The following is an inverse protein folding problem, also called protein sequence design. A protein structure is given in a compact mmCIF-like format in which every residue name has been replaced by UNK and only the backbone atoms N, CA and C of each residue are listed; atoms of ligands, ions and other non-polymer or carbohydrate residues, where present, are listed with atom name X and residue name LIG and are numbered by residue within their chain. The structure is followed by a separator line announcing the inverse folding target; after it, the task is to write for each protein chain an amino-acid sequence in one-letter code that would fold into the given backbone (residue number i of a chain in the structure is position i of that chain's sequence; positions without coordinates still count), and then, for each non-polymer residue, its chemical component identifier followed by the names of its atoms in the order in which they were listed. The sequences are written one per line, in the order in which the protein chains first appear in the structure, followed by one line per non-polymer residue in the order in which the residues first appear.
data_IF_223643729637
#
_entry.id   IF_223643729637
#
_cell.length_a   1.000
_cell.length_b   1.000
_cell.length_c   1.000
_cell.angle_alpha   90.00
_cell.angle_beta   90.00
_cell.angle_gamma   90.00
#
_symmetry.space_group_name_H-M   'P 1'
#
loop_
_entity.id
_entity.type
_entity.pdbx_description
1 polymer ?
#
# COMPACT_ATOMS: atom_id res chain seq x y z
N UNK A 1 -17.63 -16.55 -42.05
CA UNK A 1 -16.67 -16.36 -41.23
C UNK A 1 -15.89 -15.33 -40.88
N UNK A 2 -17.11 -14.27 -41.15
CA UNK A 2 -16.39 -12.49 -40.78
C UNK A 2 -17.66 -12.14 -39.89
N UNK A 3 -16.62 -12.17 -38.81
CA UNK A 3 -17.94 -11.49 -37.87
C UNK A 3 -16.35 -10.02 -37.63
N UNK A 4 -15.68 -9.58 -38.58
CA UNK A 4 -14.65 -8.83 -38.65
C UNK A 4 -14.56 -8.35 -40.22
N UNK A 5 -14.94 -7.26 -39.99
CA UNK A 5 -14.89 -6.19 -41.49
C UNK A 5 -15.67 -4.55 -40.60
N UNK A 6 -14.92 -3.85 -40.50
CA UNK A 6 -15.50 -1.98 -40.92
C UNK A 6 -16.05 -1.67 -39.04
N UNK A 7 -15.01 -0.83 -38.66
CA UNK A 7 -14.76 0.02 -37.65
C UNK A 7 -14.24 -0.46 -36.58
N UNK A 8 -12.89 0.06 -36.56
CA UNK A 8 -12.03 0.00 -35.10
C UNK A 8 -12.41 0.53 -34.13
N UNK A 9 -12.19 0.10 -33.34
CA UNK A 9 -11.76 0.46 -32.05
C UNK A 9 -12.16 -0.32 -30.72
N UNK A 10 -11.28 -1.22 -30.55
CA UNK A 10 -11.18 -2.12 -29.00
C UNK A 10 -12.80 -2.96 -28.83
N UNK A 11 -12.76 -4.00 -29.24
CA UNK A 11 -13.80 -4.75 -28.60
C UNK A 11 -13.48 -5.09 -27.36
N UNK A 12 -14.24 -4.22 -26.38
CA UNK A 12 -14.60 -4.34 -25.03
C UNK A 12 -15.77 -4.66 -24.80
N UNK A 13 -16.46 -5.79 -24.27
CA UNK A 13 -17.26 -6.12 -24.12
C UNK A 13 -17.51 -5.02 -22.49
N UNK A 14 -18.93 -4.38 -22.95
CA UNK A 14 -19.01 -3.23 -21.97
C UNK A 14 -19.21 -3.84 -20.56
N UNK A 15 -18.54 -3.49 -19.52
CA UNK A 15 -18.45 -3.63 -17.87
C UNK A 15 -20.19 -3.96 -17.61
N UNK A 16 -20.38 -4.92 -16.98
CA UNK A 16 -21.76 -5.02 -16.19
C UNK A 16 -22.73 -6.00 -17.52
N UNK A 17 -22.14 -6.47 -18.76
CA UNK A 17 -22.87 -6.74 -19.65
C UNK A 17 -22.32 -7.93 -19.88
N UNK A 18 -23.41 -9.62 -20.15
CA UNK A 18 -23.10 -10.74 -21.01
C UNK A 18 -23.71 -10.66 -22.34
N UNK A 19 -23.08 -12.18 -23.24
CA UNK A 19 -23.88 -12.15 -24.36
C UNK A 19 -24.84 -13.00 -24.11
N UNK A 20 -25.86 -12.68 -24.97
CA UNK A 20 -27.25 -13.36 -24.37
C UNK A 20 -27.42 -13.96 -25.94
N UNK A 21 -26.93 -13.30 -27.06
CA UNK A 21 -26.98 -13.84 -28.42
C UNK A 21 -24.99 -13.62 -29.29
N UNK A 22 -24.86 -14.49 -29.51
CA UNK A 22 -23.22 -14.39 -30.50
C UNK A 22 -23.62 -13.78 -31.60
N UNK A 23 -23.03 -12.89 -32.64
CA UNK A 23 -23.46 -12.38 -33.67
C UNK A 23 -23.32 -13.33 -34.92
N UNK A 24 -24.06 -13.19 -35.68
CA UNK A 24 -24.26 -14.22 -37.05
C UNK A 24 -23.66 -12.71 -38.17
N UNK A 25 -23.66 -13.64 -39.35
CA UNK A 25 -23.72 -12.56 -40.44
C UNK A 25 -24.30 -11.42 -40.57
N UNK A 26 -25.56 -11.56 -40.00
CA UNK A 26 -26.28 -10.29 -40.12
C UNK A 26 -27.14 -10.03 -38.94
N UNK A 27 -26.42 -10.55 -38.14
CA UNK A 27 -26.97 -9.85 -36.66
C UNK A 27 -25.58 -9.32 -35.75
N UNK A 28 -25.61 -7.84 -34.80
CA UNK A 28 -25.12 -7.95 -33.58
C UNK A 28 -24.94 -8.72 -32.72
N UNK A 29 -23.70 -8.77 -31.70
CA UNK A 29 -24.10 -9.18 -30.26
C UNK A 29 -24.42 -8.40 -29.44
N UNK A 30 -26.21 -9.34 -28.99
CA UNK A 30 -26.84 -8.67 -28.30
C UNK A 30 -26.32 -9.15 -26.84
N UNK A 31 -25.93 -8.21 -25.88
CA UNK A 31 -25.74 -8.18 -24.21
C UNK A 31 -26.83 -7.83 -23.36
N UNK A 32 -26.61 -8.40 -22.60
CA UNK A 32 -27.91 -8.35 -21.58
C UNK A 32 -27.09 -8.04 -19.75
N UNK A 33 -27.46 -7.61 -18.82
CA UNK A 33 -26.82 -7.38 -17.83
C UNK A 33 -26.95 -8.06 -16.89
N UNK A 34 -25.44 -8.52 -16.52
CA UNK A 34 -25.26 -9.66 -15.46
C UNK A 34 -26.32 -9.44 -13.83
N UNK A 35 -26.88 -10.65 -13.72
CA UNK A 35 -28.31 -10.47 -12.54
C UNK A 35 -27.42 -10.18 -11.45
N UNK A 36 -28.10 -10.35 -10.36
CA UNK A 36 -27.46 -9.77 -9.36
C UNK A 36 -26.76 -10.91 -8.73
N UNK A 37 -25.86 -10.67 -7.41
CA UNK A 37 -24.51 -11.49 -7.38
C UNK A 37 -23.61 -12.24 -8.18
N UNK A 38 -23.72 -11.37 -9.44
CA UNK A 38 -22.66 -11.47 -10.35
C UNK A 38 -22.38 -10.48 -10.82
N UNK A 39 -21.13 -10.62 -11.54
CA UNK A 39 -20.28 -9.15 -11.99
C UNK A 39 -19.19 -9.87 -13.60
N UNK A 40 -19.43 -9.23 -14.44
CA UNK A 40 -18.55 -8.91 -15.53
C UNK A 40 -17.65 -7.48 -15.57
N UNK A 41 -16.50 -7.54 -15.45
CA UNK A 41 -15.39 -6.93 -15.34
C UNK A 41 -14.42 -6.18 -16.87
N UNK A 42 -15.17 -6.83 -17.65
CA UNK A 42 -15.12 -6.00 -18.82
C UNK A 42 -14.40 -7.19 -19.75
N UNK A 43 -14.64 -7.30 -21.14
CA UNK A 43 -13.43 -8.25 -21.95
C UNK A 43 -13.90 -9.90 -21.60
N UNK A 44 -15.11 -10.30 -20.87
CA UNK A 44 -15.37 -11.24 -20.43
C UNK A 44 -17.03 -10.94 -21.05
N UNK A 45 -17.32 -12.68 -22.26
CA UNK A 45 -18.20 -12.77 -22.37
C UNK A 45 -19.58 -13.43 -21.43
N UNK A 46 -19.09 -13.51 -20.30
CA UNK A 46 -19.90 -14.64 -18.95
C UNK A 46 -19.72 -13.61 -17.90
N UNK A 47 -20.73 -13.52 -17.00
CA UNK A 47 -21.33 -13.40 -16.16
C UNK A 47 -20.67 -14.16 -14.71
N UNK A 48 -19.48 -13.82 -13.94
CA UNK A 48 -18.76 -14.48 -12.53
C UNK A 48 -19.71 -14.60 -11.80
N UNK A 49 -19.86 -15.72 -10.66
CA UNK A 49 -20.26 -15.39 -9.64
C UNK A 49 -19.81 -14.50 -8.64
N UNK A 50 -20.38 -13.50 -7.56
CA UNK A 50 -19.63 -12.92 -6.51
C UNK A 50 -19.21 -14.09 -5.28
N UNK A 51 -17.71 -13.79 -4.98
CA UNK A 51 -17.48 -14.30 -4.13
C UNK A 51 -18.11 -14.68 -2.94
N UNK A 52 -18.20 -15.65 -2.51
CA UNK A 52 -19.43 -15.69 -0.96
C UNK A 52 -17.60 -15.52 -0.14
N UNK A 53 -17.47 -14.61 0.49
CA UNK A 53 -16.39 -14.57 1.33
C UNK A 53 -16.61 -15.18 3.09
N UNK A 54 -17.77 -16.30 3.02
CA UNK A 54 -17.89 -16.98 4.19
C UNK A 54 -17.36 -18.45 3.50
N UNK A 55 -17.07 -18.24 2.53
CA UNK A 55 -16.90 -19.83 2.25
C UNK A 55 -15.04 -19.73 2.43
N UNK A 56 -14.40 -19.24 2.37
CA UNK A 56 -12.67 -18.77 3.05
C UNK A 56 -12.54 -18.90 4.35
N UNK A 57 -13.72 -18.18 4.86
CA UNK A 57 -13.26 -18.21 6.37
C UNK A 57 -13.15 -16.38 6.69
N UNK A 58 -13.46 -15.40 5.56
CA UNK A 58 -13.34 -13.88 5.41
C UNK A 58 -14.43 -13.31 5.78
N UNK A 59 -14.82 -12.23 6.43
CA UNK A 59 -15.80 -10.91 6.04
C UNK A 59 -15.69 -10.47 4.81
N UNK A 60 -16.79 -9.86 4.42
CA UNK A 60 -17.14 -9.42 3.11
C UNK A 60 -16.72 -8.00 3.13
N UNK A 61 -15.65 -7.18 2.92
CA UNK A 61 -15.36 -6.13 3.37
C UNK A 61 -15.80 -4.71 2.45
N UNK A 62 -16.37 -5.37 1.27
CA UNK A 62 -17.16 -4.19 0.07
C UNK A 62 -17.66 -5.67 -0.74
N UNK A 63 -19.03 -5.50 -0.14
CA UNK A 63 -20.09 -6.11 -1.41
C UNK A 63 -19.47 -5.66 -2.81
N UNK A 64 -19.76 -7.13 -3.79
CA UNK A 64 -19.71 -7.34 -4.97
C UNK A 64 -20.53 -6.09 -5.99
N UNK A 65 -20.45 -5.33 -7.21
CA UNK A 65 -21.07 -4.86 -8.09
C UNK A 65 -21.05 -5.51 -9.42
N UNK A 66 -22.17 -5.12 -10.22
CA UNK A 66 -22.28 -5.28 -11.70
C UNK A 66 -21.05 -5.56 -12.40
N UNK A 67 -20.25 -4.92 -12.05
CA UNK A 67 -18.51 -4.45 -12.51
C UNK A 67 -17.52 -4.96 -11.96
N UNK A 68 -17.66 -5.51 -10.87
CA UNK A 68 -16.61 -5.98 -9.85
C UNK A 68 -17.11 -7.17 -9.00
N UNK A 69 -16.27 -8.12 -8.46
CA UNK A 69 -16.26 -9.11 -7.39
C UNK A 69 -16.56 -8.44 -5.94
N UNK A 70 -17.06 -9.40 -4.93
CA UNK A 70 -17.15 -8.91 -3.86
C UNK A 70 -15.84 -8.97 -3.49
N UNK A 71 -15.32 -8.27 -2.45
CA UNK A 71 -13.83 -7.66 -1.71
C UNK A 71 -14.16 -8.28 -0.36
N UNK A 72 -13.37 -9.53 -0.57
CA UNK A 72 -13.23 -10.44 1.15
C UNK A 72 -11.71 -10.09 1.93
N UNK A 73 -11.99 -9.65 3.45
CA UNK A 73 -10.92 -10.35 4.05
C UNK A 73 -11.03 -10.08 5.50
N UNK A 74 -9.80 -10.28 5.95
CA UNK A 74 -10.01 -10.60 7.89
C UNK A 74 -10.76 -9.30 8.36
N UNK A 75 -11.37 -9.58 9.07
CA UNK A 75 -11.62 -8.44 10.23
C UNK A 75 -10.63 -7.70 11.01
N UNK A 76 -9.31 -9.09 10.99
CA UNK A 76 -8.52 -8.70 12.37
C UNK A 76 -7.14 -8.78 11.71
N UNK A 77 -6.36 -7.83 11.55
CA UNK A 77 -4.92 -7.79 11.79
C UNK A 77 -3.91 -7.99 10.14
N UNK A 78 -3.86 -7.60 9.34
CA UNK A 78 -2.64 -7.54 8.19
C UNK A 78 -1.57 -8.64 8.78
N UNK A 79 -1.51 -9.68 8.19
CA UNK A 79 -0.48 -10.24 8.32
C UNK A 79 0.59 -10.47 7.91
N UNK A 80 1.68 -10.47 8.46
CA UNK A 80 3.24 -9.46 8.15
C UNK A 80 3.93 -10.09 7.49
N UNK A 81 2.73 -10.89 6.35
CA UNK A 81 4.10 -10.96 5.31
C UNK A 81 2.46 -11.49 3.91
N UNK A 82 1.31 -10.50 3.81
CA UNK A 82 0.42 -10.88 2.88
C UNK A 82 1.30 -9.53 1.80
N UNK A 83 1.86 -10.28 0.74
CA UNK A 83 1.88 -9.53 -0.63
C UNK A 83 0.38 -9.24 -1.11
N UNK A 84 -0.37 -8.08 -0.60
CA UNK A 84 -1.33 -7.60 -1.15
C UNK A 84 -1.10 -6.63 -2.94
N UNK A 85 -1.40 -7.94 -3.69
CA UNK A 85 -1.26 -7.28 -5.27
C UNK A 85 -2.72 -6.47 -4.92
N UNK A 86 -3.42 -6.42 -4.11
CA UNK A 86 -4.58 -5.91 -4.07
C UNK A 86 -4.35 -3.92 -4.11
N UNK A 87 -4.91 -3.52 -4.91
CA UNK A 87 -4.88 -2.05 -4.68
C UNK A 87 -5.23 -1.34 -3.46
N UNK A 88 -4.45 -0.93 -2.94
CA UNK A 88 -4.52 -0.18 -2.23
C UNK A 88 -4.88 1.13 -1.98
N UNK A 89 -5.58 1.43 -1.46
CA UNK A 89 -5.90 3.08 -1.05
C UNK A 89 -4.81 3.89 -0.35
N UNK A 90 -4.06 4.80 -0.73
CA UNK A 90 -3.18 5.96 -0.71
C UNK A 90 -2.39 6.08 0.63
N UNK A 91 -3.17 5.50 1.66
CA UNK A 91 -2.74 5.62 3.17
C UNK A 91 -1.48 5.12 3.26
N UNK A 92 -1.62 3.45 3.14
CA UNK A 92 -0.23 2.79 2.90
C UNK A 92 1.23 2.89 3.44
N UNK A 93 1.43 3.71 1.96
CA UNK A 93 2.33 4.75 1.96
C UNK A 93 3.15 5.19 2.70
N UNK A 94 2.17 6.10 3.04
CA UNK A 94 2.42 7.24 4.13
C UNK A 94 2.74 6.57 5.79
N UNK A 95 2.21 6.01 5.72
CA UNK A 95 2.09 4.92 7.42
C UNK A 95 3.43 4.18 7.11
N UNK A 96 3.91 3.39 5.82
CA UNK A 96 5.30 2.57 5.51
C UNK A 96 6.52 4.10 6.11
N UNK A 97 6.10 5.26 5.12
CA UNK A 97 6.99 6.26 4.94
C UNK A 97 7.41 7.22 6.88
N UNK A 98 6.42 6.95 7.85
CA UNK A 98 6.53 7.70 8.59
C UNK A 98 6.85 6.77 9.54
N UNK A 99 6.07 5.39 10.34
CA UNK A 99 6.22 4.53 11.15
C UNK A 99 7.54 3.92 10.96
N UNK A 100 8.25 3.48 9.17
CA UNK A 100 9.29 2.93 9.29
C UNK A 100 10.43 3.65 9.96
N UNK A 101 10.36 4.85 9.62
CA UNK A 101 11.25 6.00 10.17
C UNK A 101 11.63 5.89 11.44
N UNK A 102 10.68 5.25 12.40
CA UNK A 102 10.43 5.53 13.83
C UNK A 102 11.09 3.95 13.96
N UNK A 103 10.29 2.47 13.65
CA UNK A 103 11.05 1.66 14.01
C UNK A 103 12.59 1.31 13.38
N UNK A 104 12.75 2.50 12.51
CA UNK A 104 14.72 2.26 12.44
C UNK A 104 15.52 3.41 13.45
N UNK A 105 14.85 3.84 14.41
CA UNK A 105 15.15 4.20 15.41
C UNK A 105 15.63 3.25 16.54
N UNK A 106 16.14 2.00 16.27
CA UNK A 106 16.18 0.78 17.03
C UNK A 106 15.49 0.50 17.79
N UNK A 107 13.66 0.97 17.44
CA UNK A 107 13.08 0.56 18.40
C UNK A 107 12.73 -1.26 18.39
N UNK A 108 12.97 -1.37 17.66
CA UNK A 108 13.06 -2.86 17.67
C UNK A 108 13.77 -3.45 18.72
N UNK A 109 14.85 -3.03 19.42
CA UNK A 109 15.34 -3.57 20.80
C UNK A 109 14.93 -3.69 21.94
N UNK A 110 13.56 -2.40 21.57
CA UNK A 110 12.91 -1.93 23.05
C UNK A 110 11.32 -3.15 23.37
N UNK A 111 11.23 -3.68 24.08
CA UNK A 111 10.32 -4.44 24.57
C UNK A 111 8.97 -3.82 23.79
N UNK A 112 7.45 -4.20 23.42
CA UNK A 112 6.50 -3.50 22.64
C UNK A 112 6.05 -3.05 23.38
N UNK A 113 5.89 -3.77 24.98
CA UNK A 113 5.06 -3.15 26.02
C UNK A 113 5.74 -2.08 26.54
N UNK A 114 6.99 -1.57 26.37
CA UNK A 114 7.91 -0.35 26.75
C UNK A 114 7.31 0.61 25.93
N UNK A 115 7.25 0.11 24.60
CA UNK A 115 6.91 1.63 23.78
C UNK A 115 5.56 1.81 23.72
N UNK A 116 4.69 0.56 23.64
CA UNK A 116 2.75 1.01 23.89
C UNK A 116 3.04 1.63 25.41
N UNK A 117 3.60 1.86 26.53
CA UNK A 117 3.04 2.17 27.99
C UNK A 117 3.71 3.89 27.37
N UNK A 118 4.18 4.18 26.66
CA UNK A 118 4.89 5.68 26.13
C UNK A 118 4.36 6.35 25.16
N UNK A 119 2.99 5.42 24.38
CA UNK A 119 2.58 6.00 23.29
C UNK A 119 0.96 6.71 24.24
N UNK A 120 0.91 7.89 23.69
CA UNK A 120 -0.35 8.99 24.40
C UNK A 120 -1.70 8.03 23.64
N UNK A 121 -2.98 8.38 24.38
CA UNK A 121 -4.35 7.96 24.18
C UNK A 121 -4.24 6.18 24.74
N UNK A 122 -5.21 5.77 24.00
CA UNK A 122 -5.82 4.62 24.12
C UNK A 122 -5.35 3.82 23.42
N UNK A 123 -4.57 2.40 24.36
CA UNK A 123 -3.12 1.67 24.14
C UNK A 123 -4.04 0.11 23.49
N UNK A 124 -3.74 -0.02 22.54
CA UNK A 124 -3.42 -1.72 21.89
C UNK A 124 -3.76 -2.51 22.58
N UNK A 125 -4.74 -3.47 22.19
CA UNK A 125 -4.68 -4.42 22.86
C UNK A 125 -3.98 -5.72 22.97
N UNK A 126 -3.94 -6.69 24.62
CA UNK A 126 -3.35 -7.43 24.64
C UNK A 126 -3.07 -8.52 23.70
N UNK A 127 -4.99 -8.60 22.90
CA UNK A 127 -4.35 -9.82 22.21
C UNK A 127 -4.17 -9.65 20.84
N UNK A 128 -4.29 -8.38 20.34
CA UNK A 128 -3.24 -7.85 19.49
C UNK A 128 -2.00 -7.71 19.59
N UNK A 129 -1.45 -7.15 20.48
CA UNK A 129 -0.42 -7.48 20.92
C UNK A 129 0.94 -8.68 20.86
N UNK A 130 -0.23 -9.77 21.32
CA UNK A 130 0.66 -11.13 21.52
C UNK A 130 0.58 -12.09 20.42
N UNK A 131 -0.29 -11.51 19.59
CA UNK A 131 -0.61 -11.54 17.87
C UNK A 131 0.54 -10.91 17.27
N UNK A 132 0.94 -9.77 17.66
CA UNK A 132 2.09 -9.78 16.36
C UNK A 132 3.43 -10.17 17.25
N UNK A 133 3.52 -10.19 18.23
CA UNK A 133 4.74 -11.09 18.81
C UNK A 133 4.96 -12.53 18.19
N UNK A 134 4.09 -13.08 17.65
CA UNK A 134 4.39 -14.72 17.20
C UNK A 134 4.25 -14.80 15.88
N UNK A 135 3.48 -13.65 14.90
CA UNK A 135 3.44 -13.39 14.04
C UNK A 135 4.43 -12.81 13.03
N UNK A 136 5.62 -12.04 13.52
CA UNK A 136 6.24 -10.65 12.80
C UNK A 136 7.44 -10.63 13.03
N UNK A 137 8.16 -10.42 12.46
CA UNK A 137 9.83 -10.16 12.72
C UNK A 137 9.76 -8.29 13.96
N UNK A 138 10.88 -8.38 14.78
CA UNK A 138 11.23 -7.44 15.29
C UNK A 138 10.94 -6.13 15.52
N UNK A 139 11.30 -6.00 13.94
CA UNK A 139 11.22 -4.35 12.98
C UNK A 139 9.60 -4.13 12.48
N UNK A 140 8.56 -5.52 11.72
CA UNK A 140 7.92 -5.58 11.71
C UNK A 140 6.65 -5.35 12.80
N UNK A 141 7.06 -6.05 13.57
CA UNK A 141 6.38 -5.68 15.37
C UNK A 141 5.72 -4.30 15.81
N UNK A 142 6.89 -3.26 15.40
CA UNK A 142 6.58 -1.69 15.78
C UNK A 142 6.37 -1.10 14.72
N UNK A 143 6.28 -1.39 13.37
CA UNK A 143 5.99 -1.03 12.78
C UNK A 143 4.26 -1.31 12.65
N UNK A 144 3.70 -2.23 12.67
CA UNK A 144 2.37 -2.60 12.94
C UNK A 144 1.80 -2.40 14.11
N UNK A 145 2.48 -2.13 15.11
CA UNK A 145 2.24 -1.76 16.76
C UNK A 145 1.90 -0.34 16.80
N UNK A 146 2.38 0.58 15.87
CA UNK A 146 2.06 1.71 15.53
C UNK A 146 0.94 2.01 14.57
N UNK A 147 0.64 1.12 13.75
CA UNK A 147 -0.33 1.14 13.05
C UNK A 147 -1.88 1.07 13.50
N UNK A 148 -1.88 -0.36 14.80
CA UNK A 148 -3.10 -0.45 15.59
C UNK A 148 -3.09 0.80 16.16
N UNK A 149 -2.26 1.36 17.30
CA UNK A 149 -2.29 2.31 17.72
C UNK A 149 -2.93 3.83 16.73
N UNK A 150 -2.36 3.65 15.91
CA UNK A 150 -3.05 4.75 15.24
C UNK A 150 -4.79 4.52 15.05
N UNK A 151 -5.07 3.40 14.75
CA UNK A 151 -6.63 2.86 14.29
C UNK A 151 -7.58 3.71 15.49
N UNK A 152 -7.03 2.81 16.59
CA UNK A 152 -7.23 2.83 18.14
C UNK A 152 -7.61 4.70 18.40
N UNK A 153 -6.82 5.00 17.79
CA UNK A 153 -6.27 6.96 18.04
C UNK A 153 -7.04 7.96 17.14
N UNK A 154 -7.72 7.45 15.54
CA UNK A 154 -7.74 8.44 14.88
C UNK A 154 -8.39 9.45 14.28
N UNK A 155 -9.27 9.57 15.53
CA UNK A 155 -10.03 10.99 16.17
C UNK A 155 -9.59 12.15 17.15
N UNK A 156 -8.00 11.51 17.45
CA UNK A 156 -6.87 12.22 17.96
C UNK A 156 -6.24 13.04 17.32
N UNK A 157 -6.12 14.52 18.04
CA UNK A 157 -4.70 15.26 17.63
C UNK A 157 -3.80 15.08 17.87
N UNK A 158 -3.35 13.82 17.66
CA UNK A 158 -1.65 13.41 17.82
C UNK A 158 -0.64 13.83 16.32
N UNK A 159 0.12 14.55 16.65
CA UNK A 159 0.68 15.18 15.96
C UNK A 159 1.57 14.58 14.86
N UNK A 160 1.92 13.18 15.42
CA UNK A 160 2.37 11.68 14.33
C UNK A 160 1.21 11.25 13.15
N UNK A 161 0.26 11.27 14.27
CA UNK A 161 -1.32 10.96 13.31
C UNK A 161 -1.84 11.98 12.62
N UNK A 162 -1.54 13.22 12.52
CA UNK A 162 -1.49 14.23 11.71
C UNK A 162 -0.57 14.18 10.99
N UNK A 163 0.83 14.45 11.29
CA UNK A 163 1.47 14.11 10.45
C UNK A 163 1.57 12.56 8.94
N UNK A 164 0.85 11.93 9.49
CA UNK A 164 0.80 10.61 8.67
C UNK A 164 -0.68 11.01 7.42
N UNK A 165 -1.63 11.57 8.04
CA UNK A 165 -2.96 12.22 7.84
C UNK A 165 -2.63 13.16 6.75
N UNK A 166 -2.03 14.15 7.09
CA UNK A 166 -1.59 15.20 6.11
C UNK A 166 -0.45 14.45 4.86
N UNK A 167 0.28 13.68 5.38
CA UNK A 167 0.58 12.85 4.12
C UNK A 167 -0.25 11.92 2.73
N UNK A 168 -1.31 11.44 3.53
CA UNK A 168 -2.31 10.68 2.98
C UNK A 168 -3.05 11.95 2.09
N UNK A 169 -3.22 13.26 2.49
CA UNK A 169 -4.05 13.96 1.27
C UNK A 169 -2.81 14.74 0.58
N UNK A 170 -1.93 14.69 1.39
CA UNK A 170 -1.23 15.10 -0.33
C UNK A 170 -0.96 14.22 -1.23
N UNK A 171 -0.70 13.05 -0.50
CA UNK A 171 -0.36 11.72 -1.97
C UNK A 171 -1.57 11.35 -2.49
N UNK A 172 -2.90 11.57 -2.07
CA UNK A 172 -4.45 11.52 -2.83
C UNK A 172 -4.96 12.45 -3.95
N UNK A 173 -3.78 13.57 -3.63
CA UNK A 173 -4.11 15.00 -4.69
C UNK A 173 -2.90 14.81 -5.41
N UNK A 174 -2.14 14.38 -5.38
CA UNK A 174 -1.05 14.08 -6.12
C UNK A 174 -1.13 13.06 -7.48
N UNK A 175 -1.62 13.78 -8.76
CA UNK A 175 -2.32 13.44 -10.33
C UNK A 175 -1.05 13.18 -10.44
N UNK A 176 0.14 12.05 -10.12
CA UNK A 176 1.23 11.61 -10.66
C UNK A 176 1.70 11.07 -11.81
N UNK A 177 0.22 11.01 -12.94
CA UNK A 177 0.15 10.72 -14.03
C UNK A 177 -0.88 9.78 -13.98
N UNK A 178 -1.93 9.87 -15.30
CA UNK A 178 -2.63 9.14 -15.65
C UNK A 178 -2.31 7.77 -16.56
N UNK A 179 -1.29 8.32 -17.30
CA UNK A 179 -0.93 7.30 -18.51
C UNK A 179 0.17 6.60 -18.40
N UNK A 180 0.06 5.86 -17.18
CA UNK A 180 1.87 5.25 -17.16
C UNK A 180 2.08 3.95 -18.05
N UNK A 181 2.72 3.39 -18.85
CA UNK A 181 2.76 2.08 -19.56
C UNK A 181 3.51 1.25 -18.56
N UNK A 182 3.14 -0.54 -18.91
CA UNK A 182 4.30 -1.34 -18.20
C UNK A 182 6.02 -0.80 -18.41
N UNK A 183 5.91 -0.53 -19.54
CA UNK A 183 7.51 0.05 -19.39
C UNK A 183 7.94 1.14 -18.90
N UNK A 184 7.22 2.24 -18.39
CA UNK A 184 7.29 3.19 -17.82
C UNK A 184 7.32 2.65 -16.03
N UNK A 185 6.44 1.83 -15.62
CA UNK A 185 6.21 1.12 -14.62
C UNK A 185 7.48 0.21 -14.06
N UNK A 186 7.74 -0.54 -15.48
CA UNK A 186 9.07 -1.63 -15.28
C UNK A 186 10.51 -0.58 -14.78
N UNK A 187 10.55 0.83 -15.55
CA UNK A 187 11.67 1.61 -15.37
C UNK A 187 11.39 2.34 -14.14
N UNK A 188 10.66 2.27 -13.39
CA UNK A 188 10.72 3.07 -11.90
C UNK A 188 11.09 1.45 -11.18
N UNK A 189 10.61 0.27 -11.06
CA UNK A 189 10.84 -0.87 -10.38
C UNK A 189 12.31 -1.27 -10.71
N UNK A 190 13.07 -1.14 -11.95
CA UNK A 190 14.43 -1.28 -11.82
C UNK A 190 15.39 -0.30 -11.40
N UNK A 191 14.67 1.15 -11.04
CA UNK A 191 15.10 2.08 -10.53
C UNK A 191 15.47 2.16 -9.16
N UNK A 192 14.42 1.30 -8.34
CA UNK A 192 14.83 1.10 -6.73
C UNK A 192 15.55 0.07 -6.46
N UNK A 193 16.38 0.22 -5.07
CA UNK A 193 17.09 -0.48 -4.43
C UNK A 193 16.43 -1.71 -4.39
N UNK A 194 17.26 -3.11 -3.97
CA UNK A 194 16.91 -3.89 -3.33
C UNK A 194 16.29 -4.94 -4.38
N UNK A 195 15.03 -5.99 -3.95
CA UNK A 195 14.72 -6.67 -4.15
C UNK A 195 13.58 -6.61 -5.38
N UNK A 196 13.49 -6.37 -6.47
CA UNK A 196 12.47 -5.71 -7.38
C UNK A 196 11.21 -6.29 -7.65
N UNK A 197 10.21 -5.63 -7.88
CA UNK A 197 8.94 -5.83 -7.97
C UNK A 197 8.74 -6.89 -9.18
N UNK A 198 7.90 -7.96 -9.53
CA UNK A 198 8.20 -8.70 -10.21
C UNK A 198 7.52 -8.14 -11.73
N UNK A 199 7.59 -8.62 -13.16
CA UNK A 199 6.98 -8.11 -14.36
C UNK A 199 5.61 -8.74 -13.82
N UNK A 200 5.03 -10.13 -13.87
CA UNK A 200 3.68 -10.08 -13.27
C UNK A 200 3.11 -9.57 -12.43
N UNK A 201 3.78 -8.76 -11.70
CA UNK A 201 3.48 -7.64 -10.48
C UNK A 201 2.84 -6.90 -11.02
N UNK A 202 3.87 -6.22 -12.04
CA UNK A 202 3.21 -5.21 -12.52
C UNK A 202 2.02 -4.87 -13.45
N UNK A 203 2.42 -5.74 -14.55
CA UNK A 203 1.54 -5.95 -14.43
C UNK A 203 -0.13 -6.60 -14.34
N UNK A 204 -0.21 -7.29 -13.16
CA UNK A 204 -1.37 -7.09 -11.95
C UNK A 204 -1.46 -5.55 -11.71
N UNK A 205 -0.81 -4.94 -11.63
CA UNK A 205 -1.44 -3.35 -10.79
C UNK A 205 -1.62 -3.06 -12.28
N UNK A 206 -1.56 -3.08 -13.21
CA UNK A 206 -1.83 -2.48 -14.52
C UNK A 206 -3.48 -2.81 -14.57
N UNK A 207 -3.51 -4.20 -14.04
CA UNK A 207 -5.51 -4.72 -14.66
C UNK A 207 -5.87 -4.60 -13.50
N UNK A 208 -5.46 -4.34 -12.30
CA UNK A 208 -6.75 -4.13 -11.44
C UNK A 208 -6.45 -2.77 -10.56
N UNK A 209 -5.77 -1.83 -10.69
CA UNK A 209 -6.22 -0.76 -10.53
C UNK A 209 -6.03 0.63 -11.32
N UNK A 210 -6.70 1.79 -10.92
CA UNK A 210 -6.78 2.88 -11.36
C UNK A 210 -5.55 3.46 -11.96
N UNK A 211 -5.52 4.31 -13.09
CA UNK A 211 -4.10 4.60 -13.45
C UNK A 211 -3.67 5.62 -12.50
N UNK A 212 -4.33 6.19 -11.94
CA UNK A 212 -3.89 7.05 -10.71
C UNK A 212 -2.47 6.24 -9.07
N UNK A 213 -3.02 5.47 -9.69
CA UNK A 213 -2.81 4.34 -8.32
C UNK A 213 -1.45 3.31 -8.69
N UNK A 214 -1.05 3.45 -10.17
CA UNK A 214 -0.22 2.68 -10.30
C UNK A 214 1.28 2.55 -9.49
N UNK A 215 1.28 3.86 -9.72
CA UNK A 215 2.74 3.93 -8.69
C UNK A 215 3.23 4.18 -7.78
N UNK A 216 1.72 3.55 -6.75
CA UNK A 216 2.01 4.03 -5.16
C UNK A 216 1.94 2.70 -5.20
N UNK A 217 1.14 2.09 -5.88
CA UNK A 217 0.90 0.36 -6.07
C UNK A 217 2.07 -0.02 -5.88
N UNK A 218 2.97 0.06 -6.91
CA UNK A 218 4.40 -0.48 -6.94
C UNK A 218 5.26 -0.41 -5.97
N UNK A 219 5.90 1.04 -5.81
CA UNK A 219 6.15 1.25 -4.44
C UNK A 219 5.70 0.63 -3.06
N UNK A 220 4.52 0.71 -3.12
CA UNK A 220 3.92 -0.65 -2.13
C UNK A 220 4.47 -2.07 -2.01
N UNK A 221 4.57 -2.52 -3.54
CA UNK A 221 4.87 -3.87 -3.60
C UNK A 221 6.26 -4.04 -2.96
N UNK A 222 7.13 -2.88 -3.42
CA UNK A 222 8.41 -2.64 -3.65
C UNK A 222 8.75 -2.60 -2.19
N UNK A 223 7.52 -1.71 -1.22
CA UNK A 223 8.49 -1.94 0.19
C UNK A 223 8.44 -2.70 1.07
N UNK A 224 6.83 -3.77 0.70
CA UNK A 224 6.73 -4.50 1.05
C UNK A 224 7.88 -6.07 1.38
N UNK A 225 8.19 -6.06 0.12
CA UNK A 225 9.64 -6.91 -0.50
C UNK A 225 10.87 -6.59 0.40
N UNK A 226 11.09 -4.79 0.78
CA UNK A 226 12.08 -4.43 1.08
C UNK A 226 11.50 -4.15 2.56
N UNK A 227 11.01 -4.19 3.37
CA UNK A 227 10.80 -3.67 4.35
C UNK A 227 11.53 -3.19 5.39
N UNK A 228 13.10 -3.70 5.21
CA UNK A 228 14.41 -3.39 5.97
C UNK A 228 14.77 -1.77 5.18
N UNK A 229 14.60 -1.32 3.82
CA UNK A 229 14.55 0.02 3.15
C UNK A 229 13.90 0.81 3.80
N UNK A 230 14.48 1.83 3.84
CA UNK A 230 13.97 3.48 3.92
C UNK A 230 13.71 3.90 2.49
N UNK A 231 12.29 4.39 2.84
CA UNK A 231 11.31 4.65 1.66
C UNK A 231 11.85 5.87 0.93
N UNK A 232 12.26 7.07 1.56
CA UNK A 232 12.46 8.31 1.49
C UNK A 232 14.07 8.34 0.22
N UNK A 233 14.69 6.90 1.35
CA UNK A 233 16.07 7.20 0.84
C UNK A 233 16.00 5.88 -0.50
N UNK A 234 15.58 5.32 -0.54
CA UNK A 234 14.89 4.60 -1.80
C UNK A 234 14.25 5.44 -2.94
N UNK A 235 13.42 6.45 -2.75
CA UNK A 235 13.04 7.24 -3.86
C UNK A 235 14.19 8.15 -4.13
N UNK A 236 14.57 8.43 -3.74
CA UNK A 236 16.15 9.33 -3.93
C UNK A 236 17.37 9.15 -5.11
N UNK A 237 17.77 7.39 -5.14
CA UNK A 237 18.26 6.96 -5.45
C UNK A 237 17.58 6.26 -6.90
N UNK A 238 16.38 5.58 -6.64
CA UNK A 238 15.86 5.68 -7.76
C UNK A 238 15.31 7.06 -9.18
N UNK A 239 15.12 8.56 -8.19
CA UNK A 239 15.62 9.61 -8.61
C UNK A 239 17.02 9.93 -9.67
N UNK A 240 17.96 9.20 -8.91
CA UNK A 240 19.25 9.27 -9.85
C UNK A 240 19.37 8.40 -10.75
N UNK A 241 19.18 7.23 -10.40
CA UNK A 241 19.21 5.95 -11.86
C UNK A 241 18.25 6.38 -12.77
N UNK A 242 17.10 7.17 -12.85
CA UNK A 242 16.57 7.17 -14.14
C UNK A 242 16.40 8.55 -14.54
N UNK A 243 17.45 9.70 -14.15
CA UNK A 243 18.05 10.31 -14.42
C UNK A 243 19.26 10.38 -15.45
N UNK A 244 20.29 9.04 -14.93
CA UNK A 244 21.30 8.64 -15.49
C UNK A 244 21.05 7.26 -16.97
N UNK A 245 19.93 6.73 -16.57
CA UNK A 245 19.08 6.23 -17.98
C UNK A 245 18.29 7.42 -18.62
N UNK A 246 18.24 8.24 -18.48
CA UNK A 246 17.28 9.16 -19.35
C UNK A 246 15.99 8.81 -19.66
N UNK A 247 15.65 8.47 -18.12
CA UNK A 247 14.38 7.96 -18.04
C UNK A 247 13.69 9.31 -18.71
N UNK A 248 12.40 9.18 -19.33
CA UNK A 248 10.97 9.76 -19.42
C UNK A 248 11.08 11.51 -18.63
N UNK A 249 11.39 12.34 -19.06
CA UNK A 249 11.07 13.76 -18.11
C UNK A 249 9.62 13.73 -17.49
N UNK A 250 8.59 13.01 -18.00
CA UNK A 250 7.67 13.04 -16.86
C UNK A 250 7.62 12.00 -15.86
N UNK A 251 8.26 11.18 -15.70
CA UNK A 251 8.32 9.80 -14.88
C UNK A 251 8.97 10.17 -14.20
N UNK A 252 10.38 10.87 -14.20
CA UNK A 252 11.05 11.57 -12.93
C UNK A 252 10.18 12.80 -12.49
N UNK A 253 9.60 13.65 -13.20
CA UNK A 253 8.90 14.72 -12.52
C UNK A 253 7.56 13.84 -11.18
N UNK A 254 6.85 12.92 -11.91
CA UNK A 254 6.09 12.33 -11.39
C UNK A 254 6.86 11.91 -9.39
N UNK A 255 7.78 10.74 -9.88
CA UNK A 255 8.02 10.09 -8.60
C UNK A 255 9.28 11.36 -7.93
N UNK A 256 9.47 12.48 -8.75
CA UNK A 256 10.08 13.49 -7.37
C UNK A 256 8.75 14.29 -6.87
N UNK A 257 7.18 14.20 -7.51
CA UNK A 257 6.73 14.83 -6.64
C UNK A 257 5.96 13.81 -5.46
N UNK A 258 5.83 13.01 -5.70
CA UNK A 258 5.62 11.66 -4.44
C UNK A 258 7.02 11.68 -3.32
N UNK A 259 8.30 11.44 -3.94
CA UNK A 259 9.54 11.87 -3.24
C UNK A 259 9.35 12.78 -2.26
N UNK A 260 9.21 13.89 -2.88
CA UNK A 260 8.90 15.26 -1.93
C UNK A 260 7.82 15.08 -0.75
N UNK A 261 6.86 14.74 -1.47
CA UNK A 261 5.38 14.54 -0.63
C UNK A 261 6.01 13.62 1.14
N UNK A 262 6.71 12.27 0.81
CA UNK A 262 7.15 11.35 1.53
C UNK A 262 8.54 11.64 2.42
N UNK A 263 9.18 12.85 1.61
CA UNK A 263 10.36 13.05 2.15
C UNK A 263 10.19 14.80 3.66
N UNK A 264 8.75 15.28 2.94
CA UNK A 264 8.72 16.57 4.11
C UNK A 264 7.83 16.53 5.56
N UNK A 265 7.73 14.87 5.58
CA UNK A 265 6.93 14.71 6.63
C UNK A 265 8.11 14.80 8.36
N UNK A 266 7.65 16.47 8.27
CA UNK A 266 8.54 16.89 9.41
C UNK A 266 7.52 16.29 10.94
N UNK A 267 6.69 15.94 10.69
CA UNK A 267 5.93 15.16 12.37
C UNK A 267 7.15 14.30 12.81
N UNK A 268 7.53 13.35 12.18
CA UNK A 268 8.70 12.58 12.53
C UNK A 268 9.64 13.05 13.83
N UNK A 269 10.23 14.74 13.12
CA UNK A 269 11.55 14.74 14.06
C UNK A 269 11.16 14.66 15.74
N UNK A 270 9.90 15.30 16.20
CA UNK A 270 9.38 15.28 17.16
C UNK A 270 9.22 14.27 18.39
N UNK A 271 8.31 12.99 17.51
CA UNK A 271 8.21 11.84 17.78
C UNK A 271 9.94 10.52 17.89
N UNK A 272 10.57 11.03 17.09
CA UNK A 272 11.88 10.92 17.38
C UNK A 272 12.61 10.83 18.43
N UNK A 273 12.70 12.21 18.76
CA UNK A 273 13.23 12.78 19.92
C UNK A 273 12.63 11.90 21.14
N UNK A 274 11.02 11.64 21.19
CA UNK A 274 10.18 11.08 22.10
C UNK A 274 10.72 9.57 22.45
N UNK A 275 10.80 9.24 21.26
CA UNK A 275 11.38 7.50 21.36
C UNK A 275 12.79 7.18 21.47
N UNK A 276 14.10 8.02 21.55
CA UNK A 276 15.04 8.42 21.18
C UNK A 276 15.38 8.17 23.11
N UNK A 277 14.37 9.59 23.49
CA UNK A 277 14.77 9.61 24.72
C UNK A 277 14.42 8.08 26.19
N UNK A 278 13.64 7.26 25.35
CA UNK A 278 13.12 5.83 25.89
C UNK A 278 14.76 5.38 25.84
N UNK A 279 15.30 4.99 24.97
CA UNK A 279 16.73 4.43 25.08
C UNK A 279 17.75 5.33 26.27
N UNK A 280 17.86 6.70 26.82
CA UNK A 280 18.17 7.43 27.27
C UNK A 280 18.12 7.07 28.69
N UNK A 281 16.79 6.72 28.80
CA UNK A 281 16.35 5.34 30.56
C UNK A 281 16.88 4.75 30.73
N UNK A 282 17.48 3.73 29.91
CA UNK A 282 18.48 2.74 29.85
C UNK A 282 19.80 2.80 30.53
N UNK A 283 20.09 4.31 30.32
CA UNK A 283 21.68 4.25 30.75
C UNK A 283 21.46 4.86 32.49
N UNK A 284 20.69 3.89 32.70
CA UNK A 284 21.17 3.98 34.44
C UNK A 284 22.67 3.10 34.48
N UNK A 285 24.01 3.46 34.51
CA UNK A 285 24.93 3.38 35.18
C UNK A 285 25.77 4.76 34.62
N UNK A 286 25.22 5.67 35.70
CA UNK A 286 26.02 6.61 35.77
C UNK A 286 27.09 6.09 36.09
N UNK A 287 28.19 6.20 35.80
CA UNK A 287 29.48 5.55 36.65
C UNK A 287 29.31 5.87 38.00
N UNK A 288 29.62 5.16 38.89
CA UNK A 288 29.66 6.11 40.46
C UNK A 288 30.98 6.77 40.44
N UNK A 289 30.69 7.64 40.95
CA UNK A 289 31.58 8.79 41.51
C UNK A 289 32.40 8.45 42.47
N UNK A 290 33.39 7.82 41.98
CA UNK A 290 34.02 7.77 43.66
C UNK A 290 34.28 8.57 44.23
N UNK A 291 33.62 8.65 45.50
CA UNK A 291 33.70 9.66 46.25
C UNK A 291 35.27 9.03 46.99
N UNK A 292 36.22 10.45 46.97
CA UNK A 292 37.44 10.29 47.67
C UNK A 292 37.36 9.79 49.20
N UNK A 293 38.32 9.10 48.94
CA UNK A 293 38.92 8.78 50.15
C UNK A 293 40.21 8.45 49.80
#
# INVERSE_FOLDING_TARGET
WLCCSLFVRERIHPVSLKSKQLCTPESDTVCERCPDGYFSAGGSSTCQPHRLCADYGMKTLRWGTSTSDSLCGSPDIKDCSQHHTLCHNDATLCEEAVFQSLASLRLSSVPLERILENLPGQKVDLKSLERLKKACSPQQQVLHLLRLWREQNKDKLYGIIQGVNHCERKVSRCNALKNLTVDDLMKVTNSLPGVKVQEQDVKAVVSTCLPRQYLLQILHLWKSANYNLDLAKGLTRSLRVLRSQEAPRYLVKSLKKISRIIGTTSAHKKYEKMFMSMFQDESCFKAHKQLNE
#
